data_IF_236291662772
#
_entry.id   IF_236291662772
#
_cell.length_a   1.000
_cell.length_b   1.000
_cell.length_c   1.000
_cell.angle_alpha   90.00
_cell.angle_beta   90.00
_cell.angle_gamma   90.00
#
_symmetry.space_group_name_H-M   'P 1'
#
loop_
_entity.id
_entity.type
_entity.pdbx_description
1 polymer ?
#
# COMPACT_ATOMS: atom_id res chain seq x y z
N UNK A 1 5.46 -15.70 28.06
CA UNK A 1 4.45 -15.42 27.55
C UNK A 1 4.96 -14.39 26.22
N UNK A 2 4.77 -14.99 25.65
CA UNK A 2 5.79 -14.59 23.82
C UNK A 2 4.55 -13.00 23.33
N UNK A 3 5.71 -11.99 23.41
CA UNK A 3 5.58 -10.92 22.68
C UNK A 3 4.73 -11.14 21.84
N UNK A 4 3.59 -10.72 21.70
CA UNK A 4 2.50 -10.58 20.14
C UNK A 4 3.16 -9.23 19.72
N UNK A 5 3.33 -9.58 18.52
CA UNK A 5 4.24 -8.88 17.15
C UNK A 5 2.71 -7.77 17.15
N UNK A 6 2.86 -6.69 16.98
CA UNK A 6 2.00 -5.19 16.99
C UNK A 6 1.97 -4.72 15.74
N UNK A 7 2.84 -5.30 14.98
CA UNK A 7 2.78 -5.10 13.39
C UNK A 7 2.19 -6.81 13.01
N UNK A 8 1.28 -6.38 11.87
CA UNK A 8 0.86 -7.10 10.75
C UNK A 8 1.84 -7.61 9.80
N UNK A 9 1.87 -8.73 9.74
CA UNK A 9 2.72 -9.45 8.33
C UNK A 9 1.67 -10.16 7.45
N UNK A 10 1.91 -9.79 6.42
CA UNK A 10 0.09 -10.03 5.30
C UNK A 10 1.23 -11.68 4.78
N UNK A 11 0.10 -11.87 4.17
CA UNK A 11 0.61 -13.27 3.45
C UNK A 11 1.59 -13.22 1.92
N UNK A 12 1.34 -12.20 1.45
CA UNK A 12 1.97 -12.05 0.71
C UNK A 12 1.66 -12.52 -0.91
N UNK A 13 0.42 -13.09 -0.78
CA UNK A 13 -0.28 -13.65 -1.78
C UNK A 13 -0.93 -12.80 -3.17
N UNK A 14 -0.41 -12.69 -3.87
CA UNK A 14 -1.41 -12.33 -5.13
C UNK A 14 -2.13 -12.90 -6.29
N UNK A 15 -2.91 -12.41 -6.67
CA UNK A 15 -3.38 -12.77 -8.05
C UNK A 15 -3.13 -12.45 -9.47
N UNK A 16 -3.13 -13.43 -10.48
CA UNK A 16 -2.44 -12.82 -11.06
C UNK A 16 -3.90 -12.43 -12.12
N UNK A 17 -3.51 -11.15 -13.16
CA UNK A 17 -4.58 -10.89 -14.50
C UNK A 17 -3.64 -11.26 -15.83
N UNK A 18 -4.47 -10.92 -16.60
CA UNK A 18 -3.85 -10.72 -17.50
C UNK A 18 -3.22 -9.35 -18.03
N UNK A 19 -3.05 -8.56 -17.45
CA UNK A 19 -2.53 -7.55 -17.97
C UNK A 19 -1.16 -7.01 -16.61
N UNK A 20 -1.10 -7.85 -15.81
CA UNK A 20 -0.37 -7.84 -14.34
C UNK A 20 -1.14 -8.70 -13.39
N UNK A 21 -0.85 -8.15 -12.03
CA UNK A 21 -0.94 -8.65 -10.74
C UNK A 21 -1.94 -7.49 -10.27
N UNK A 22 -2.70 -8.45 -8.61
CA UNK A 22 -3.14 -7.25 -7.96
C UNK A 22 -2.87 -8.15 -6.56
N UNK A 23 -2.55 -7.20 -5.31
CA UNK A 23 -2.79 -7.55 -4.42
C UNK A 23 -3.46 -7.49 -3.88
N UNK A 24 -4.02 -7.68 -2.26
CA UNK A 24 -5.29 -7.11 -1.79
C UNK A 24 -4.61 -7.42 -0.56
N UNK A 25 -5.49 -6.69 0.38
CA UNK A 25 -4.97 -6.07 1.72
C UNK A 25 -4.39 -7.27 2.85
N UNK A 26 -5.03 -8.29 2.54
CA UNK A 26 -4.75 -9.48 3.94
C UNK A 26 -2.87 -10.17 3.22
N UNK A 27 -2.42 -9.51 2.08
CA UNK A 27 -0.97 -10.01 1.57
C UNK A 27 0.12 -8.57 2.08
N UNK A 28 -0.59 -7.63 2.64
CA UNK A 28 0.22 -6.33 2.90
C UNK A 28 0.50 -6.63 4.68
N UNK A 29 1.89 -6.27 4.40
CA UNK A 29 2.51 -5.95 5.88
C UNK A 29 1.82 -4.34 6.43
N UNK A 30 1.58 -4.58 7.56
CA UNK A 30 0.83 -3.26 8.82
C UNK A 30 1.41 -2.85 9.67
N UNK A 31 2.04 -1.96 9.59
CA UNK A 31 2.60 -1.00 11.07
C UNK A 31 1.78 -1.07 11.69
N UNK A 32 1.13 -1.79 13.11
CA UNK A 32 0.32 -1.24 14.19
C UNK A 32 -0.95 -2.29 13.79
N UNK A 33 -0.52 -3.17 12.66
CA UNK A 33 -2.11 -3.87 12.05
C UNK A 33 -2.77 -4.96 13.03
N UNK A 34 -1.78 -5.31 13.91
CA UNK A 34 -2.49 -6.72 14.74
C UNK A 34 -3.40 -5.67 15.93
N UNK A 35 -3.05 -4.39 16.37
CA UNK A 35 -3.69 -3.53 17.26
C UNK A 35 -4.93 -3.17 16.97
N UNK A 36 -5.76 -3.79 17.23
CA UNK A 36 -7.57 -3.72 16.82
C UNK A 36 -8.11 -1.88 17.20
N UNK A 37 -6.87 -1.38 18.09
CA UNK A 37 -7.26 -0.24 18.03
C UNK A 37 -6.86 0.81 17.09
N UNK A 38 -6.28 0.50 16.26
CA UNK A 38 -5.14 1.06 15.34
C UNK A 38 -6.00 1.11 13.52
N UNK A 39 -5.87 -0.25 13.30
CA UNK A 39 -6.95 -0.88 12.24
C UNK A 39 -7.38 -1.88 12.37
N UNK A 40 -8.52 -2.20 11.44
CA UNK A 40 -9.18 -3.39 11.15
C UNK A 40 -8.53 -4.12 9.87
N UNK A 41 -8.09 -5.32 10.60
CA UNK A 41 -8.00 -6.05 9.34
C UNK A 41 -9.02 -6.69 8.55
N UNK A 42 -8.38 -7.26 7.32
CA UNK A 42 -9.29 -8.09 6.21
C UNK A 42 -9.83 -9.26 6.98
N UNK A 43 -10.92 -9.57 6.92
CA UNK A 43 -11.46 -11.30 7.55
C UNK A 43 -11.11 -12.28 6.20
N UNK A 44 -11.42 -11.80 5.22
CA UNK A 44 -11.78 -12.57 3.86
C UNK A 44 -10.35 -12.06 3.15
N UNK A 45 -9.94 -12.47 2.13
CA UNK A 45 -9.02 -12.45 1.12
C UNK A 45 -9.49 -10.93 0.60
N UNK A 46 -10.95 -10.72 -0.29
CA UNK A 46 -10.83 -9.22 -0.90
C UNK A 46 -11.38 -8.18 0.03
N UNK A 47 -11.73 -8.45 0.97
CA UNK A 47 -11.84 -7.61 2.65
C UNK A 47 -11.08 -6.28 2.35
N UNK A 48 -10.90 -5.34 2.61
CA UNK A 48 -10.62 -3.83 3.11
C UNK A 48 -9.51 -3.93 4.38
N UNK A 49 -8.47 -3.46 4.25
CA UNK A 49 -7.91 -2.91 5.79
C UNK A 49 -8.32 -1.76 5.71
N UNK A 50 -8.93 -1.47 7.18
CA UNK A 50 -9.18 0.32 7.58
C UNK A 50 -8.70 0.49 8.78
N UNK A 51 -8.24 1.66 8.13
CA UNK A 51 -7.18 2.71 9.33
C UNK A 51 -8.31 2.81 10.13
N UNK A 52 -7.91 2.65 11.62
CA UNK A 52 -9.09 3.09 12.61
C UNK A 52 -8.73 4.83 13.14
N UNK A 53 -7.00 4.71 13.13
CA UNK A 53 -6.28 5.54 13.70
C UNK A 53 -5.02 5.64 14.15
N UNK A 54 -3.84 5.96 13.19
CA UNK A 54 -2.06 6.11 13.79
C UNK A 54 -1.85 7.38 13.84
N UNK A 55 -0.76 7.87 13.88
CA UNK A 55 0.33 8.83 14.05
C UNK A 55 1.93 8.49 13.06
N UNK A 56 2.00 7.11 12.97
CA UNK A 56 2.83 6.59 11.58
C UNK A 56 2.05 5.37 10.92
N UNK A 57 1.93 5.96 9.93
CA UNK A 57 1.46 4.68 8.82
C UNK A 57 2.32 4.27 8.10
N UNK A 58 2.05 3.22 7.75
CA UNK A 58 2.90 2.23 7.01
C UNK A 58 3.02 1.06 6.40
N UNK A 59 2.38 1.17 5.68
CA UNK A 59 1.57 0.01 4.66
C UNK A 59 2.86 -0.55 3.59
N UNK A 60 3.04 -1.67 3.48
CA UNK A 60 4.16 -2.33 2.68
C UNK A 60 3.57 -3.79 2.31
N UNK A 61 4.18 -3.70 0.77
CA UNK A 61 3.99 -5.13 -0.29
C UNK A 61 5.00 -5.66 -1.07
N UNK A 62 4.90 -6.94 -1.64
CA UNK A 62 5.83 -7.11 -2.48
C UNK A 62 5.11 -8.12 -3.37
N UNK A 63 5.93 -8.56 -4.32
CA UNK A 63 4.70 -9.49 -5.52
C UNK A 63 7.02 -9.96 -6.10
N UNK A 64 6.97 -11.36 -6.08
CA UNK A 64 8.17 -12.14 -6.44
C UNK A 64 7.75 -12.95 -7.55
N UNK A 65 8.19 -12.83 -9.00
CA UNK A 65 7.84 -14.36 -9.74
C UNK A 65 9.19 -13.89 -10.99
N UNK A 66 9.84 -15.01 -11.58
CA UNK A 66 10.22 -14.86 -12.90
C UNK A 66 9.46 -14.22 -14.12
N UNK A 67 8.28 -14.35 -14.04
CA UNK A 67 7.48 -13.30 -15.28
C UNK A 67 7.93 -11.72 -15.08
N UNK A 68 8.36 -11.62 -13.64
CA UNK A 68 8.48 -9.88 -13.84
C UNK A 68 9.89 -9.60 -13.75
N UNK A 69 10.56 -10.44 -13.95
CA UNK A 69 11.99 -10.14 -14.02
C UNK A 69 12.16 -10.09 -15.85
N UNK A 70 10.68 -10.48 -16.66
CA UNK A 70 11.36 -10.32 -18.02
C UNK A 70 10.75 -9.17 -18.51
N UNK A 71 9.92 -8.57 -17.73
CA UNK A 71 9.66 -7.27 -18.05
C UNK A 71 10.43 -5.48 -17.20
N UNK A 72 10.51 -4.75 -18.11
CA UNK A 72 11.07 -3.67 -17.85
C UNK A 72 10.44 -2.15 -16.91
N UNK A 73 9.16 -2.60 -16.77
CA UNK A 73 8.17 -1.45 -16.37
C UNK A 73 6.82 -1.83 -15.86
N UNK A 74 6.55 -1.04 -14.72
CA UNK A 74 5.26 -1.38 -14.19
C UNK A 74 4.61 -0.04 -13.44
N UNK A 75 3.16 0.25 -14.13
CA UNK A 75 2.45 1.57 -12.64
C UNK A 75 1.86 0.56 -12.04
N UNK A 76 2.23 0.92 -10.23
CA UNK A 76 1.76 -0.18 -9.19
C UNK A 76 0.66 1.50 -8.79
N UNK A 77 -0.49 0.82 -8.85
CA UNK A 77 -2.07 1.90 -8.40
C UNK A 77 -2.46 1.34 -7.19
N UNK A 78 -2.61 2.40 -6.00
CA UNK A 78 -3.09 2.23 -4.74
C UNK A 78 -4.79 2.33 -5.07
N UNK A 79 -5.59 1.21 -5.15
CA UNK A 79 -6.59 1.68 -4.76
C UNK A 79 -7.43 2.07 -3.36
N UNK A 80 -8.25 2.94 -2.72
CA UNK A 80 -8.34 3.80 -1.83
C UNK A 80 -9.57 4.48 -1.73
N UNK A 81 -10.03 4.29 0.15
CA UNK A 81 -11.02 5.33 -0.34
C UNK A 81 -10.92 5.76 1.20
N UNK A 82 -11.79 7.15 1.11
CA UNK A 82 -11.73 7.83 2.85
C UNK A 82 -13.14 7.70 3.07
N UNK A 83 -13.66 7.13 4.56
CA UNK A 83 -14.66 6.92 5.24
C UNK A 83 -15.19 8.41 5.48
N UNK A 84 -16.65 8.91 5.50
CA UNK A 84 -17.23 10.22 5.74
C UNK A 84 -17.04 10.83 7.29
N UNK A 85 -16.30 10.09 8.02
CA UNK A 85 -15.73 10.18 9.42
C UNK A 85 -14.14 10.61 9.16
N UNK A 86 -13.35 10.19 8.31
CA UNK A 86 -11.89 10.45 7.95
C UNK A 86 -11.67 12.07 8.38
N UNK A 87 -9.93 11.78 9.25
CA UNK A 87 -9.84 12.71 9.37
C UNK A 87 -8.35 13.23 9.66
N UNK A 88 -7.31 14.44 9.94
CA UNK A 88 -5.91 14.71 9.81
C UNK A 88 -5.33 14.25 8.22
N UNK A 89 -5.79 13.95 7.09
CA UNK A 89 -5.19 14.12 5.66
C UNK A 89 -4.87 15.83 5.50
N UNK A 90 -5.62 16.62 5.79
CA UNK A 90 -5.45 17.85 5.22
C UNK A 90 -3.90 18.36 4.93
N UNK A 91 -3.42 17.92 6.03
CA UNK A 91 -2.03 18.46 6.19
C UNK A 91 -1.20 16.94 6.38
N UNK A 92 -1.31 15.98 5.88
CA UNK A 92 -0.88 14.64 6.06
C UNK A 92 -0.75 13.95 4.97
N UNK A 93 0.23 14.72 3.75
CA UNK A 93 0.18 13.46 2.66
C UNK A 93 0.69 12.59 2.66
N UNK A 94 0.19 11.41 1.85
CA UNK A 94 0.93 10.14 2.04
C UNK A 94 1.82 9.70 0.88
N UNK A 95 3.14 8.85 1.03
CA UNK A 95 4.03 8.71 -0.05
C UNK A 95 3.71 7.51 -0.39
N UNK A 96 3.91 7.26 -1.23
CA UNK A 96 3.39 5.83 -2.27
C UNK A 96 5.21 6.08 -2.69
N UNK A 97 5.19 4.18 -2.61
CA UNK A 97 6.98 3.96 -2.96
C UNK A 97 6.92 2.51 -4.00
N UNK A 98 8.11 2.41 -4.42
CA UNK A 98 8.31 1.58 -5.67
C UNK A 98 9.92 1.47 -5.40
N UNK A 99 10.04 0.54 -5.37
CA UNK A 99 11.42 -0.17 -5.39
C UNK A 99 11.47 -1.38 -6.47
N UNK A 100 12.40 -1.68 -7.44
CA UNK A 100 12.93 -2.99 -8.09
C UNK A 100 14.71 -2.90 -8.62
N UNK A 101 15.11 -3.57 -7.83
CA UNK A 101 16.42 -3.94 -7.77
C UNK A 101 17.10 -2.47 -7.14
N UNK A 102 17.71 -2.00 -7.88
CA UNK A 102 18.49 -0.64 -7.24
C UNK A 102 17.43 0.64 -7.41
N UNK A 103 16.48 0.82 -8.08
CA UNK A 103 15.89 2.08 -8.37
C UNK A 103 14.95 1.77 -7.32
N UNK A 104 14.59 2.75 -6.96
CA UNK A 104 13.76 3.56 -6.08
C UNK A 104 12.99 4.92 -6.53
N UNK A 105 11.59 5.07 -6.30
CA UNK A 105 10.58 5.64 -6.32
C UNK A 105 9.76 6.14 -5.43
N UNK A 106 9.51 7.32 -5.33
CA UNK A 106 8.16 7.84 -4.30
C UNK A 106 7.41 9.35 -5.23
N UNK A 107 6.24 9.20 -4.54
CA UNK A 107 5.60 9.91 -5.17
C UNK A 107 4.65 10.21 -3.62
N UNK A 108 4.45 11.85 -3.44
CA UNK A 108 3.60 12.70 -2.80
C UNK A 108 2.69 12.62 -3.23
N UNK A 109 1.00 12.34 -2.51
CA UNK A 109 -0.01 12.52 -2.72
C UNK A 109 -0.99 12.76 -1.56
N UNK A 110 -1.63 14.10 -1.88
CA UNK A 110 -2.82 14.75 -1.31
C UNK A 110 -4.30 13.83 -1.16
N UNK A 111 -4.02 13.11 -0.02
CA UNK A 111 -5.55 12.38 0.07
C UNK A 111 -6.98 13.85 0.04
N UNK A 112 -7.27 14.71 0.92
CA UNK A 112 -7.71 16.00 0.93
C UNK A 112 -8.09 16.37 0.00
N UNK A 113 -7.24 16.91 -1.14
CA UNK A 113 -8.27 17.36 -2.49
C UNK A 113 -8.33 16.13 -3.14
N UNK A 114 -8.89 15.45 -3.49
CA UNK A 114 -9.24 14.02 -4.06
C UNK A 114 -10.70 13.41 -3.82
N UNK A 115 -11.17 14.28 -2.08
CA UNK A 115 -12.46 13.48 -2.12
C UNK A 115 -13.65 14.51 -2.91
N UNK A 116 -13.59 15.42 -3.74
CA UNK A 116 -14.52 16.42 -4.32
C UNK A 116 -14.94 15.28 -5.35
N UNK A 117 -15.84 14.61 -4.51
CA UNK A 117 -17.08 13.58 -5.33
C UNK A 117 -16.84 12.20 -5.65
N UNK A 118 -15.70 11.63 -5.54
CA UNK A 118 -15.43 10.21 -5.64
C UNK A 118 -15.30 9.37 -4.21
N UNK A 119 -15.88 8.22 -4.32
CA UNK A 119 -16.18 7.54 -3.44
C UNK A 119 -14.76 6.64 -3.37
N UNK A 120 -14.17 6.73 -4.23
CA UNK A 120 -12.80 5.64 -4.53
C UNK A 120 -11.41 6.67 -5.03
N UNK A 121 -10.54 6.31 -4.68
CA UNK A 121 -9.08 6.99 -4.72
C UNK A 121 -8.31 6.29 -5.77
N UNK A 122 -7.60 6.39 -6.64
CA UNK A 122 -6.84 5.66 -7.37
C UNK A 122 -6.06 6.58 -7.20
N UNK A 123 -4.36 5.85 -6.89
CA UNK A 123 -3.08 6.45 -7.13
C UNK A 123 -1.91 5.68 -7.27
N UNK A 124 -1.27 6.21 -8.72
CA UNK A 124 -0.22 5.59 -9.35
C UNK A 124 1.34 6.01 -9.16
N UNK A 125 2.15 5.45 -8.95
CA UNK A 125 3.64 5.58 -8.83
C UNK A 125 4.22 4.58 -10.01
N UNK A 126 5.09 4.73 -11.14
CA UNK A 126 5.57 4.33 -12.27
C UNK A 126 6.85 3.65 -11.72
N UNK A 127 7.62 2.45 -11.39
CA UNK A 127 8.72 1.52 -11.51
C UNK A 127 9.24 1.38 -13.00
N UNK A 128 10.49 1.65 -13.04
CA UNK A 128 11.63 0.86 -14.05
C UNK A 128 12.44 0.10 -13.54
N UNK A 129 12.49 -1.30 -13.97
CA UNK A 129 13.65 -2.59 -13.74
C UNK A 129 14.96 -1.49 -13.14
N UNK A 130 15.52 -1.38 -12.04
CA UNK A 130 16.91 -1.37 -11.91
C UNK A 130 17.86 -2.79 -12.09
N UNK A 131 18.73 -1.98 -11.93
CA UNK A 131 20.09 -3.10 -11.77
C UNK A 131 20.39 -3.76 -10.35
N UNK A 132 21.39 -4.73 -10.51
CA UNK A 132 21.44 -5.24 -9.11
C UNK A 132 20.91 -6.32 -8.53
N UNK A 133 20.90 -6.65 -7.43
CA UNK A 133 20.43 -8.08 -6.77
C UNK A 133 18.21 -7.70 -6.53
N UNK A 134 18.25 -8.58 -6.74
CA UNK A 134 16.59 -8.45 -6.72
C UNK A 134 15.58 -7.91 -7.22
N UNK A 135 15.89 -8.54 -8.78
CA UNK A 135 15.29 -7.83 -9.58
C UNK A 135 14.21 -8.34 -10.58
N UNK A 136 13.67 -10.21 -9.40
CA UNK A 136 12.69 -10.24 -9.23
C UNK A 136 11.56 -10.50 -8.51
N UNK A 137 11.86 -9.14 -7.81
CA UNK A 137 10.83 -8.91 -6.87
C UNK A 137 10.88 -7.31 -7.37
N UNK A 138 9.52 -6.96 -7.22
CA UNK A 138 9.34 -5.68 -7.05
C UNK A 138 8.57 -4.96 -5.13
N UNK A 139 9.02 -4.24 -4.80
CA UNK A 139 8.41 -3.53 -3.55
C UNK A 139 7.42 -2.87 -3.58
N UNK A 140 7.04 -2.11 -3.13
CA UNK A 140 6.01 -0.94 -2.64
C UNK A 140 5.36 -0.70 -1.50
N UNK A 141 4.99 0.61 -1.01
CA UNK A 141 4.30 0.60 -0.19
C UNK A 141 3.45 1.98 0.09
N UNK A 142 2.78 2.58 1.10
CA UNK A 142 2.79 3.68 1.53
C UNK A 142 3.04 4.09 2.75
N UNK A 143 3.12 5.28 2.90
CA UNK A 143 3.82 6.17 3.88
C UNK A 143 3.21 7.35 4.60
N UNK A 144 3.03 7.31 5.73
CA UNK A 144 3.12 8.64 6.08
C UNK A 144 3.64 8.90 7.89
N UNK A 145 5.14 8.96 7.90
CA UNK A 145 5.84 8.29 9.20
C UNK A 145 6.39 9.53 9.56
N UNK A 146 6.27 11.16 8.88
CA UNK A 146 7.06 12.51 9.04
C UNK A 146 6.01 13.22 10.46
N UNK A 147 5.24 13.33 10.22
CA UNK A 147 4.30 14.62 10.61
C UNK A 147 4.13 14.13 12.05
N UNK A 148 3.98 13.51 12.58
CA UNK A 148 3.62 12.57 13.93
C UNK A 148 2.11 12.95 13.73
N UNK A 149 1.51 13.72 13.11
CA UNK A 149 0.02 13.89 13.04
C UNK A 149 -0.76 12.48 13.35
N UNK A 150 -2.28 12.65 14.33
CA UNK A 150 -3.16 11.75 14.26
C UNK A 150 -4.10 11.69 12.72
N UNK A 151 -3.95 10.76 12.04
CA UNK A 151 -4.83 10.20 11.07
C UNK A 151 -5.87 9.25 10.97
N UNK A 152 -7.09 8.83 10.32
CA UNK A 152 -8.01 7.64 10.79
C UNK A 152 -9.13 8.26 9.29
N UNK A 153 -9.46 6.52 9.19
CA UNK A 153 -10.65 6.51 7.92
C UNK A 153 -10.12 6.25 6.95
N UNK A 154 -9.33 5.99 6.48
CA UNK A 154 -8.66 5.33 5.61
C UNK A 154 -8.66 4.22 5.16
N UNK A 155 -9.07 3.92 4.06
CA UNK A 155 -9.17 2.00 3.51
C UNK A 155 -8.64 1.56 2.55
N UNK A 156 -7.98 0.86 2.60
CA UNK A 156 -7.39 0.35 1.29
C UNK A 156 -7.83 -1.08 0.59
N UNK A 157 -8.21 -0.86 -0.64
CA UNK A 157 -8.94 -1.68 -1.07
C UNK A 157 -7.91 -2.93 -1.86
N UNK A 158 -6.66 -2.70 -2.86
CA UNK A 158 -6.14 -3.25 -3.70
C UNK A 158 -4.80 -2.69 -4.01
N UNK A 159 -3.73 -2.98 -4.20
CA UNK A 159 -2.57 -2.42 -5.01
C UNK A 159 -2.74 -3.43 -6.49
N UNK A 160 -2.65 -3.01 -7.48
CA UNK A 160 -2.92 -3.19 -8.87
C UNK A 160 -1.41 -2.80 -9.63
N UNK A 161 -0.59 -3.94 -9.85
CA UNK A 161 0.69 -3.68 -11.07
C UNK A 161 0.29 -4.27 -12.46
N UNK A 162 0.35 -3.16 -13.21
CA UNK A 162 0.30 -3.09 -14.27
C UNK A 162 1.20 -3.11 -15.70
N UNK A 163 1.75 -4.23 -16.34
CA UNK A 163 2.93 -3.43 -17.06
C UNK A 163 2.75 -3.01 -17.89
N UNK A 164 3.28 -1.72 -18.70
CA UNK A 164 3.43 -0.82 -19.19
C UNK A 164 4.32 -1.03 -20.28
#
# INVERSE_FOLDING_TARGET
>A
MASRSLHYQGNHTFSKTQKGYIVYPKALSIVWGNEKRFWKLPKYEKDDAELIQVNWLEVTGCIDDINIAKKTSYNIEFTMSLKTDAFGWSDSPIYLMAKWGDNTQWRKVNLATKTNDKKMISETITIIKGKGSNTDKIYFGLYEVWNKKWKGGLKIHSVNLTEI
#
